data_IF_408304598493
#
_entry.id   IF_408304598493
#
_cell.length_a   1.000
_cell.length_b   1.000
_cell.length_c   1.000
_cell.angle_alpha   90.00
_cell.angle_beta   90.00
_cell.angle_gamma   90.00
#
_symmetry.space_group_name_H-M   'P 1'
#
loop_
_entity.id
_entity.type
_entity.pdbx_description
1 polymer ?
#
# COMPACT_ATOMS: atom_id res chain seq x y z
N UNK A 1 -11.71 17.20 13.27
CA UNK A 1 -11.33 16.78 12.00
C UNK A 1 -10.98 15.84 10.88
N UNK A 2 -11.46 15.94 9.86
CA UNK A 2 -11.65 14.28 9.23
C UNK A 2 -10.25 14.32 8.57
N UNK A 3 -9.46 13.39 8.79
CA UNK A 3 -8.34 13.14 8.57
C UNK A 3 -8.72 11.49 7.55
N UNK A 4 -9.39 11.96 6.09
CA UNK A 4 -9.14 11.04 5.14
C UNK A 4 -7.74 9.90 4.82
N UNK A 5 -8.25 8.87 5.16
CA UNK A 5 -6.87 7.76 5.22
C UNK A 5 -6.22 8.54 3.54
N UNK A 6 -4.85 8.73 3.52
CA UNK A 6 -4.37 8.60 2.22
C UNK A 6 -4.23 7.46 0.96
N UNK A 7 -4.28 7.22 -0.10
CA UNK A 7 -4.66 7.03 -1.57
C UNK A 7 -2.90 5.73 -1.43
N UNK A 8 -3.05 4.83 -1.51
CA UNK A 8 -2.35 3.92 -1.17
C UNK A 8 -1.18 4.13 -2.52
N UNK A 9 0.14 3.81 -2.01
CA UNK A 9 1.35 3.48 -2.89
C UNK A 9 0.88 2.98 -4.67
N UNK A 10 1.41 3.69 -5.33
CA UNK A 10 1.34 3.38 -6.98
C UNK A 10 2.72 1.86 -6.49
N UNK A 11 2.13 0.65 -7.31
CA UNK A 11 2.99 -0.22 -7.32
C UNK A 11 4.13 -0.09 -8.29
N UNK A 12 5.26 -1.03 -7.81
CA UNK A 12 6.52 -1.20 -8.54
C UNK A 12 6.14 -0.71 -10.27
N UNK A 13 6.51 0.46 -10.87
CA UNK A 13 6.40 0.76 -12.48
C UNK A 13 7.10 -0.88 -13.03
N UNK A 14 6.76 -1.49 -14.19
CA UNK A 14 6.77 -2.46 -14.37
C UNK A 14 8.29 -2.69 -15.68
N UNK A 15 8.80 -3.51 -14.34
CA UNK A 15 10.44 -3.03 -13.64
C UNK A 15 10.45 -4.00 -13.09
N UNK A 16 11.48 -4.73 -12.85
CA UNK A 16 11.76 -5.74 -11.82
C UNK A 16 12.63 -5.19 -10.09
N UNK A 17 11.74 -3.39 -9.77
CA UNK A 17 11.94 -3.01 -8.73
C UNK A 17 10.81 -3.60 -8.06
N UNK A 18 11.16 -3.15 -6.47
CA UNK A 18 10.29 -3.29 -5.25
C UNK A 18 9.56 -2.27 -5.77
N UNK A 19 8.10 -2.58 -5.20
CA UNK A 19 6.60 -1.78 -5.00
C UNK A 19 6.69 -1.23 -3.92
N UNK A 20 6.40 0.07 -4.36
CA UNK A 20 5.52 1.34 -2.86
C UNK A 20 4.98 0.45 -1.48
N UNK A 21 4.85 1.18 -0.88
CA UNK A 21 4.15 0.94 0.41
C UNK A 21 2.83 1.68 0.39
N UNK A 22 1.90 1.12 0.86
CA UNK A 22 0.18 1.29 1.16
C UNK A 22 0.46 3.01 1.91
N UNK A 23 -0.06 4.30 1.81
CA UNK A 23 -0.26 5.27 2.56
C UNK A 23 -1.03 5.34 4.09
N UNK A 24 -0.43 5.54 4.91
CA UNK A 24 -1.58 5.26 6.53
C UNK A 24 -2.42 6.69 6.46
N UNK A 25 -3.67 5.64 6.96
CA UNK A 25 -5.12 6.50 7.42
C UNK A 25 -4.48 6.93 8.98
N UNK A 26 -4.67 8.53 8.93
CA UNK A 26 -4.67 9.15 10.36
C UNK A 26 -5.62 8.66 11.60
N UNK A 27 -6.57 9.55 11.38
CA UNK A 27 -7.99 9.48 12.47
C UNK A 27 -9.12 8.24 11.99
N UNK A 28 -9.77 8.55 10.98
CA UNK A 28 -10.95 7.90 10.49
C UNK A 28 -10.52 7.01 8.77
N UNK A 29 -10.05 6.15 8.01
CA UNK A 29 -10.05 6.06 6.92
C UNK A 29 -9.36 4.83 6.71
N UNK A 30 -9.47 4.35 5.71
CA UNK A 30 -8.57 2.74 5.27
C UNK A 30 -7.05 3.06 4.91
N UNK A 31 -6.38 2.31 4.99
CA UNK A 31 -4.77 2.05 4.62
C UNK A 31 -4.90 1.66 3.26
N UNK A 32 -4.11 2.18 2.95
CA UNK A 32 -3.57 2.11 1.03
C UNK A 32 -3.14 1.27 0.73
N UNK A 33 -3.57 0.25 0.02
CA UNK A 33 -2.93 -0.83 -0.42
C UNK A 33 -1.43 -0.91 -0.90
N UNK A 34 -0.53 -1.75 -0.40
CA UNK A 34 0.58 -2.08 -1.32
C UNK A 34 0.46 -2.51 -2.77
N UNK A 35 1.99 -2.13 -3.51
CA UNK A 35 2.24 -1.83 -4.47
C UNK A 35 2.32 -3.62 -5.02
N UNK A 36 1.87 -4.02 -6.25
CA UNK A 36 2.81 -5.17 -6.77
C UNK A 36 4.02 -5.00 -7.09
N UNK A 37 4.82 -6.18 -6.80
CA UNK A 37 6.08 -6.43 -7.79
C UNK A 37 6.00 -6.31 -8.98
N UNK A 38 6.98 -5.63 -9.44
CA UNK A 38 7.90 -6.13 -10.91
C UNK A 38 7.95 -7.24 -11.48
N UNK A 39 6.88 -7.43 -12.54
CA UNK A 39 7.04 -8.71 -13.31
C UNK A 39 8.45 -9.01 -14.02
N UNK A 40 9.12 -9.94 -13.28
CA UNK A 40 10.47 -10.45 -13.56
C UNK A 40 10.63 -11.81 -13.34
N UNK A 41 11.65 -12.61 -14.41
CA UNK A 41 12.44 -14.13 -14.07
C UNK A 41 12.66 -14.58 -12.59
N UNK A 42 12.92 -13.31 -11.94
CA UNK A 42 12.39 -12.92 -10.15
C UNK A 42 11.53 -12.44 -9.76
N UNK A 43 10.45 -12.63 -9.17
CA UNK A 43 9.30 -11.69 -8.93
C UNK A 43 10.00 -10.75 -7.96
N UNK A 44 9.91 -9.50 -7.95
CA UNK A 44 10.23 -8.46 -7.27
C UNK A 44 9.15 -8.21 -5.61
N UNK A 45 10.03 -8.03 -4.64
CA UNK A 45 8.72 -7.76 -3.33
C UNK A 45 7.83 -6.76 -3.73
N UNK A 46 6.37 -7.43 -3.28
CA UNK A 46 5.03 -6.80 -3.14
C UNK A 46 5.47 -5.69 -2.23
N UNK A 47 4.42 -4.15 -2.18
CA UNK A 47 4.77 -3.14 -1.28
C UNK A 47 3.63 -3.86 0.31
N UNK A 48 4.18 -3.19 1.14
CA UNK A 48 3.26 -3.44 2.42
C UNK A 48 1.95 -2.45 2.63
N UNK A 49 1.07 -3.32 2.80
CA UNK A 49 -0.42 -2.21 3.04
C UNK A 49 -0.20 -1.27 4.09
N UNK A 50 -0.64 0.02 3.98
CA UNK A 50 -0.77 1.06 5.03
C UNK A 50 -1.67 0.79 5.85
N UNK A 51 -1.37 1.68 7.74
CA UNK A 51 -2.28 1.48 8.76
C UNK A 51 -3.68 1.93 7.96
N UNK A 52 -4.93 1.76 9.00
CA UNK A 52 -5.99 2.20 9.25
C UNK A 52 -5.91 2.99 10.23
N UNK A 53 -7.07 3.83 9.94
CA UNK A 53 -7.68 4.97 11.19
C UNK A 53 -7.67 5.01 12.48
N UNK A 54 -6.98 5.48 13.54
CA UNK A 54 -6.17 5.28 14.77
C UNK A 54 -7.72 5.03 15.57
N UNK A 55 -8.89 5.69 15.40
CA UNK A 55 -10.53 5.76 15.46
C UNK A 55 -11.31 4.33 14.90
N UNK A 56 -11.43 4.67 13.39
CA UNK A 56 -12.00 4.01 12.53
C UNK A 56 -11.22 3.92 11.25
N UNK A 57 -11.01 2.24 10.91
CA UNK A 57 -10.57 2.16 10.00
C UNK A 57 -9.61 0.81 9.36
N UNK A 58 -9.80 0.11 8.17
CA UNK A 58 -8.67 -1.17 8.07
C UNK A 58 -7.86 -0.73 7.50
N UNK A 59 -6.55 -1.92 8.00
CA UNK A 59 -5.67 -1.71 7.02
C UNK A 59 -5.62 -2.04 5.71
N UNK A 60 -5.01 -1.78 4.69
CA UNK A 60 -4.09 -1.99 3.87
C UNK A 60 -3.73 -3.70 3.87
N UNK A 61 -4.49 -4.20 2.22
CA UNK A 61 -3.61 -5.22 1.72
C UNK A 61 -2.23 -4.95 1.51
N UNK A 62 -0.80 -6.18 1.66
CA UNK A 62 0.03 -6.34 0.92
C UNK A 62 -0.37 -6.40 -0.58
N UNK A 63 0.72 -6.08 -1.33
CA UNK A 63 0.89 -5.52 -2.46
C UNK A 63 1.55 -7.44 -3.01
N UNK A 64 1.21 -8.13 -4.05
CA UNK A 64 1.69 -9.21 -4.30
C UNK A 64 2.74 -9.31 -5.16
N UNK A 65 3.63 -10.42 -4.83
CA UNK A 65 5.32 -10.47 -5.60
C UNK A 65 4.92 -10.24 -6.89
#
# INVERSE_FOLDING_TARGET
MIGDGGSGGAGGDAGSGDAGDGGDARLVGSGGNGGNGGFSATPAAGGTGGAGGAVFGSDGVDGLP
#
